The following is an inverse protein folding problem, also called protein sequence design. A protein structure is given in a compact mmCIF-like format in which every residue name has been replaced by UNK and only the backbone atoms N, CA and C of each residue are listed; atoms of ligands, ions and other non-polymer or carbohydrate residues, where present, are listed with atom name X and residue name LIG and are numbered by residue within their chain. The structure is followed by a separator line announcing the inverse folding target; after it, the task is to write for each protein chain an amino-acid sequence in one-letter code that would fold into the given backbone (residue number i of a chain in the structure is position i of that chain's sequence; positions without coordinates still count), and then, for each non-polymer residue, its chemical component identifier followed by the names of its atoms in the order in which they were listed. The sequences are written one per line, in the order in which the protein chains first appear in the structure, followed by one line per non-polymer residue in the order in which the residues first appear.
data_IF_273371599715
#
_entry.id   IF_273371599715
#
_cell.length_a   1.000
_cell.length_b   1.000
_cell.length_c   1.000
_cell.angle_alpha   90.00
_cell.angle_beta   90.00
_cell.angle_gamma   90.00
#
_symmetry.space_group_name_H-M   'P 1'
#
loop_
_entity.id
_entity.type
_entity.pdbx_description
1 polymer ?
#
# COMPACT_ATOMS: atom_id res chain seq x y z
N UNK A 1 -13.23 55.36 13.33
CA UNK A 1 -14.33 54.60 13.88
C UNK A 1 -14.57 54.64 15.26
N UNK A 2 -15.47 53.95 15.83
CA UNK A 2 -15.99 54.26 17.20
C UNK A 2 -16.97 53.03 17.62
N UNK A 3 -16.72 52.26 18.20
CA UNK A 3 -18.39 51.14 18.66
C UNK A 3 -18.60 51.98 20.25
N UNK A 4 -19.88 52.18 20.11
CA UNK A 4 -20.17 52.06 21.56
C UNK A 4 -21.63 51.43 22.02
N UNK A 5 -21.46 50.96 23.18
CA UNK A 5 -22.75 50.09 23.01
C UNK A 5 -22.20 49.32 24.47
N UNK A 6 -23.48 47.88 24.77
CA UNK A 6 -23.02 47.37 25.88
C UNK A 6 -22.02 46.41 26.12
N UNK A 7 -21.71 45.58 24.96
CA UNK A 7 -20.99 44.53 24.76
C UNK A 7 -19.49 44.69 24.16
N UNK A 8 -19.57 45.55 23.42
CA UNK A 8 -18.12 46.17 22.86
C UNK A 8 -18.08 47.73 22.32
N UNK A 9 -16.92 47.61 22.67
CA UNK A 9 -16.38 49.21 22.61
C UNK A 9 -15.03 49.59 22.98
N UNK A 10 -14.72 50.10 21.44
CA UNK A 10 -13.61 50.18 20.67
C UNK A 10 -13.32 51.98 20.34
N UNK A 11 -12.07 52.18 19.73
CA UNK A 11 -11.52 53.28 18.63
C UNK A 11 -10.89 52.41 17.83
N UNK A 12 -11.49 52.43 16.42
CA UNK A 12 -10.41 52.19 15.36
C UNK A 12 -10.02 52.78 14.75
N UNK A 13 -8.84 53.11 14.45
CA UNK A 13 -8.32 54.19 13.28
C UNK A 13 -7.67 52.98 11.92
N UNK A 14 -7.61 53.94 10.68
CA UNK A 14 -7.30 53.09 9.80
C UNK A 14 -5.94 54.13 9.31
N UNK A 15 -4.67 53.33 9.20
CA UNK A 15 -3.50 53.97 8.64
C UNK A 15 -2.58 53.05 7.72
N UNK A 16 -2.62 53.50 6.54
CA UNK A 16 -2.20 52.93 5.37
C UNK A 16 -2.74 51.28 5.16
N UNK A 17 -3.63 51.10 5.04
CA UNK A 17 -4.43 50.11 5.48
C UNK A 17 -4.77 49.03 6.50
N UNK A 18 -3.85 49.44 7.75
CA UNK A 18 -3.80 48.85 8.69
C UNK A 18 -4.22 49.50 9.91
N UNK A 19 -5.45 48.74 10.46
CA UNK A 19 -6.47 48.80 11.61
C UNK A 19 -5.62 48.85 13.02
N UNK A 20 -5.84 49.87 13.64
CA UNK A 20 -5.35 50.52 15.00
C UNK A 20 -6.25 50.30 15.64
N UNK A 21 -6.90 49.44 16.36
CA UNK A 21 -7.79 49.02 17.62
C UNK A 21 -6.90 49.67 19.12
N UNK A 22 -7.45 50.65 19.52
CA UNK A 22 -8.21 50.78 21.29
C UNK A 22 -8.85 50.16 21.80
N UNK A 23 -9.48 49.41 22.91
CA UNK A 23 -10.37 49.35 23.45
C UNK A 23 -10.74 50.34 24.57
N UNK A 24 -12.14 50.65 24.86
CA UNK A 24 -12.77 51.33 25.47
C UNK A 24 -13.32 50.17 26.29
N UNK A 25 -12.96 50.47 27.88
CA UNK A 25 -12.85 49.53 29.03
C UNK A 25 -14.66 50.50 29.91
N UNK A 26 -15.65 49.47 30.02
CA UNK A 26 -16.69 49.89 30.37
C UNK A 26 -16.56 49.31 31.58
N UNK A 27 -16.88 49.84 33.00
CA UNK A 27 -17.19 49.12 34.25
C UNK A 27 -18.78 48.64 34.29
N UNK A 28 -18.70 47.29 35.07
CA UNK A 28 -20.37 47.40 35.01
C UNK A 28 -21.09 47.63 35.51
N UNK A 29 -20.86 49.01 36.47
CA UNK A 29 -21.35 50.24 37.12
C UNK A 29 -22.57 50.61 35.20
N UNK A 30 -21.01 51.23 34.59
CA UNK A 30 -21.27 51.56 33.44
C UNK A 30 -22.95 51.23 32.90
N UNK A 31 -22.34 49.87 32.41
CA UNK A 31 -22.94 49.14 31.72
C UNK A 31 -24.37 48.98 32.13
N UNK A 32 -24.97 49.07 33.42
CA UNK A 32 -25.82 49.24 34.16
C UNK A 32 -26.68 50.62 33.90
N UNK A 33 -26.02 51.72 33.85
CA UNK A 33 -26.23 53.27 33.68
C UNK A 33 -26.52 53.23 32.41
N UNK A 34 -25.91 52.70 31.25
CA UNK A 34 -26.57 52.34 30.28
C UNK A 34 -27.39 51.79 29.61
N UNK A 35 -27.78 50.67 30.37
CA UNK A 35 -29.01 50.14 30.01
C UNK A 35 -30.37 50.71 30.99
N UNK A 36 -29.94 51.35 31.83
CA UNK A 36 -31.04 51.90 32.79
C UNK A 36 -31.04 53.09 32.19
N UNK A 37 -29.91 54.14 32.12
CA UNK A 37 -30.48 55.31 31.37
C UNK A 37 -31.28 56.30 31.66
N UNK A 38 -31.18 56.12 33.73
CA UNK A 38 -31.96 56.98 34.59
C UNK A 38 -31.80 58.62 35.05
N UNK A 39 -30.30 58.23 35.09
CA UNK A 39 -29.68 59.42 36.09
C UNK A 39 -28.55 60.20 35.30
N UNK A 40 -28.89 61.31 34.89
CA UNK A 40 -28.20 62.46 34.01
C UNK A 40 -26.83 62.16 34.71
N UNK A 41 -26.85 62.65 36.30
CA UNK A 41 -25.26 62.79 36.77
C UNK A 41 -24.64 61.55 36.17
N UNK A 42 -25.09 60.53 36.64
CA UNK A 42 -24.37 58.94 36.71
C UNK A 42 -23.82 58.67 34.97
N UNK A 43 -24.83 59.19 34.13
CA UNK A 43 -24.48 59.31 32.12
C UNK A 43 -23.25 60.12 32.06
N UNK A 44 -23.70 61.47 32.49
CA UNK A 44 -22.81 62.51 32.80
C UNK A 44 -20.96 61.88 32.73
N UNK A 45 -21.33 61.00 33.81
CA UNK A 45 -19.96 61.03 34.78
C UNK A 45 -19.31 59.69 33.64
N UNK A 46 -20.04 58.57 33.47
CA UNK A 46 -19.79 57.47 32.40
C UNK A 46 -19.47 58.25 30.89
N UNK A 47 -19.99 59.58 30.46
CA UNK A 47 -19.61 60.06 29.48
C UNK A 47 -18.45 60.58 29.30
N UNK A 48 -17.69 61.03 30.63
CA UNK A 48 -16.68 61.51 30.23
C UNK A 48 -15.46 60.54 30.91
N UNK A 49 -15.56 59.38 31.34
CA UNK A 49 -14.67 58.33 31.53
C UNK A 49 -14.72 57.68 30.31
N UNK A 50 -15.61 57.44 29.40
CA UNK A 50 -15.81 56.76 27.88
C UNK A 50 -14.28 57.54 27.41
N UNK A 51 -15.11 59.35 27.10
CA UNK A 51 -14.56 60.49 26.08
C UNK A 51 -13.09 60.00 26.61
N UNK A 52 -12.62 60.42 27.77
CA UNK A 52 -11.30 60.20 27.99
C UNK A 52 -10.31 59.68 27.76
N UNK A 53 -11.34 57.89 27.68
CA UNK A 53 -10.43 57.07 26.95
C UNK A 53 -10.24 57.36 25.54
N UNK A 54 -11.11 57.54 25.07
CA UNK A 54 -11.47 57.92 23.65
C UNK A 54 -10.41 59.01 22.75
N UNK A 55 -9.91 59.81 23.62
CA UNK A 55 -9.06 61.38 23.71
C UNK A 55 -7.79 60.26 23.55
N UNK A 56 -7.48 59.84 24.75
CA UNK A 56 -6.10 59.11 25.08
C UNK A 56 -5.86 58.05 23.82
N UNK A 57 -6.63 57.55 23.09
CA UNK A 57 -6.56 56.82 22.19
C UNK A 57 -6.52 57.48 21.08
N UNK A 58 -7.04 58.54 20.72
CA UNK A 58 -6.79 59.51 19.47
C UNK A 58 -5.61 60.30 19.67
N UNK A 59 -5.02 61.08 20.69
CA UNK A 59 -3.93 61.23 21.20
C UNK A 59 -2.78 60.71 21.12
N UNK A 60 -2.63 59.38 21.13
CA UNK A 60 -1.44 58.40 21.31
C UNK A 60 -1.16 58.51 19.57
N UNK A 61 -2.50 57.49 18.91
CA UNK A 61 -2.66 57.93 17.82
C UNK A 61 -2.02 59.44 16.91
N UNK A 62 -2.29 60.28 17.45
CA UNK A 62 -2.04 61.59 16.65
C UNK A 62 -0.39 62.49 16.50
N UNK A 63 -0.09 61.71 18.15
CA UNK A 63 1.37 62.18 18.37
C UNK A 63 2.17 61.17 17.62
N UNK A 64 1.93 59.32 17.27
CA UNK A 64 2.74 57.93 16.52
C UNK A 64 2.60 58.61 15.49
N UNK A 65 1.93 58.87 14.48
CA UNK A 65 1.62 59.01 12.77
C UNK A 65 1.55 60.74 12.88
N UNK A 66 1.35 61.23 13.33
CA UNK A 66 1.71 63.10 12.77
C UNK A 66 0.27 63.68 12.05
N UNK A 67 -0.54 62.59 12.21
CA UNK A 67 -2.19 63.42 11.38
C UNK A 67 -3.34 63.04 12.78
N UNK A 68 -4.04 64.57 12.62
CA UNK A 68 -5.29 64.72 12.89
C UNK A 68 -6.52 63.94 12.62
N UNK A 69 -7.18 63.53 13.95
CA UNK A 69 -8.35 62.68 13.61
C UNK A 69 -9.39 64.23 13.53
N UNK A 70 -10.25 64.18 12.45
CA UNK A 70 -11.35 65.30 12.79
C UNK A 70 -12.29 64.52 13.28
N UNK A 71 -12.76 63.61 12.58
CA UNK A 71 -13.93 63.13 12.72
C UNK A 71 -14.39 61.44 13.13
N UNK A 72 -15.16 60.87 14.25
CA UNK A 72 -15.12 59.82 13.94
C UNK A 72 -16.25 59.42 13.61
N UNK A 73 -17.08 57.97 12.94
CA UNK A 73 -17.71 57.60 12.81
C UNK A 73 -18.24 56.53 13.58
N UNK A 74 -19.47 56.73 13.75
CA UNK A 74 -19.89 56.02 15.76
C UNK A 74 -20.96 54.74 14.97
N UNK A 75 -20.64 53.36 15.63
CA UNK A 75 -21.42 52.79 15.42
C UNK A 75 -22.24 52.12 16.52
N UNK A 76 -23.28 51.68 16.66
CA UNK A 76 -23.76 51.88 18.38
C UNK A 76 -25.37 51.14 18.08
N UNK A 77 -25.66 50.19 19.04
CA UNK A 77 -26.87 49.44 19.33
C UNK A 77 -27.45 50.05 20.17
N UNK A 78 -27.59 51.54 20.94
CA UNK A 78 -27.89 52.19 21.80
C UNK A 78 -29.43 52.67 20.80
N UNK A 79 -30.48 52.67 21.61
CA UNK A 79 -31.55 53.70 21.33
C UNK A 79 -31.57 54.88 21.27
N UNK A 80 -30.86 55.62 22.90
CA UNK A 80 -30.95 56.72 22.69
C UNK A 80 -29.47 57.18 22.20
N UNK A 81 -28.84 56.65 21.34
CA UNK A 81 -27.39 57.10 21.19
C UNK A 81 -26.80 58.38 20.67
N UNK A 82 -27.82 59.41 20.17
CA UNK A 82 -27.78 61.00 19.54
C UNK A 82 -27.54 61.59 21.03
N UNK A 83 -28.21 61.54 22.15
CA UNK A 83 -27.73 61.70 23.53
C UNK A 83 -26.53 61.62 24.05
N UNK A 84 -25.97 60.62 23.67
CA UNK A 84 -24.56 60.25 24.42
C UNK A 84 -23.85 61.03 23.55
N UNK A 85 -23.78 61.38 22.07
CA UNK A 85 -23.07 62.14 21.13
C UNK A 85 -23.36 63.56 21.44
N UNK A 86 -24.25 63.92 21.84
CA UNK A 86 -24.20 65.25 22.14
C UNK A 86 -23.42 65.82 23.16
N UNK A 87 -23.40 64.79 24.55
CA UNK A 87 -22.24 64.86 25.34
C UNK A 87 -21.03 64.57 24.66
N UNK A 88 -20.63 63.53 23.73
CA UNK A 88 -19.29 63.42 23.27
C UNK A 88 -18.78 65.12 22.58
N UNK A 89 -19.80 66.19 21.60
CA UNK A 89 -19.21 66.54 21.31
C UNK A 89 -18.80 68.12 22.48
N UNK A 90 -19.49 68.15 23.33
CA UNK A 90 -19.68 68.52 24.40
C UNK A 90 -18.08 68.39 25.22
N UNK A 91 -17.34 67.02 25.25
CA UNK A 91 -16.53 66.88 25.75
C UNK A 91 -14.93 66.84 25.16
N UNK A 92 -15.20 66.66 24.17
CA UNK A 92 -14.40 66.66 22.69
C UNK A 92 -14.48 67.60 21.86
N UNK A 93 -14.34 68.97 22.11
CA UNK A 93 -14.99 69.97 20.84
C UNK A 93 -14.21 69.82 19.80
N UNK A 94 -12.84 69.24 19.13
CA UNK A 94 -12.14 69.37 18.75
C UNK A 94 -12.25 67.94 17.58
N UNK A 95 -13.27 67.12 17.68
CA UNK A 95 -13.34 65.77 16.63
C UNK A 95 -14.93 65.94 16.90
N UNK A 96 -15.33 65.96 15.47
CA UNK A 96 -17.04 65.78 14.93
C UNK A 96 -17.18 63.91 15.35
N UNK A 97 -18.35 63.78 15.93
CA UNK A 97 -18.76 62.57 16.36
C UNK A 97 -20.03 62.41 15.35
N UNK A 98 -20.44 61.34 14.49
CA UNK A 98 -21.09 61.11 13.40
C UNK A 98 -21.74 59.79 13.19
N UNK A 99 -23.04 59.61 13.36
CA UNK A 99 -23.68 58.51 13.50
C UNK A 99 -23.32 57.55 12.13
N UNK A 100 -22.85 56.54 11.64
CA UNK A 100 -22.39 55.96 10.11
C UNK A 100 -23.69 55.16 10.11
N UNK A 101 -23.54 55.58 9.03
CA UNK A 101 -24.72 54.85 8.02
C UNK A 101 -24.14 53.82 6.64
N UNK A 102 -24.28 52.63 6.91
CA UNK A 102 -23.44 51.88 6.39
C UNK A 102 -24.46 51.78 4.71
N UNK A 103 -25.66 51.85 4.72
CA UNK A 103 -25.94 52.26 3.31
C UNK A 103 -26.73 53.37 2.95
N UNK A 104 -26.19 54.32 3.30
CA UNK A 104 -26.24 55.12 3.06
C UNK A 104 -26.33 55.56 0.91
N UNK A 105 -25.06 55.01 0.64
CA UNK A 105 -24.56 55.28 -0.54
C UNK A 105 -25.40 53.48 -1.15
N UNK A 106 -26.29 52.96 -0.71
CA UNK A 106 -26.95 51.74 -1.25
C UNK A 106 -27.88 51.87 -1.97
N UNK A 107 -28.80 51.28 -3.37
CA UNK A 107 -29.63 51.57 -3.95
C UNK A 107 -30.77 50.44 -3.20
N UNK A 108 -31.31 50.95 -2.80
CA UNK A 108 -32.18 49.76 -1.65
C UNK A 108 -33.39 49.58 -2.64
N UNK A 109 -34.01 48.52 -2.31
CA UNK A 109 -35.30 48.14 -3.79
C UNK A 109 -36.41 48.13 -2.53
N UNK A 110 -37.43 48.92 -3.27
CA UNK A 110 -38.63 49.84 -2.88
C UNK A 110 -39.34 48.90 -1.43
N UNK A 111 -39.14 47.22 -1.65
CA UNK A 111 -39.73 46.23 -0.62
C UNK A 111 -39.35 46.16 0.54
N UNK A 112 -37.75 46.55 0.38
CA UNK A 112 -37.09 46.70 1.93
C UNK A 112 -36.61 47.84 2.04
N UNK A 113 -37.33 49.12 1.78
CA UNK A 113 -37.51 49.87 2.12
C UNK A 113 -37.80 50.40 3.93
N UNK A 114 -38.89 49.66 4.20
CA UNK A 114 -39.80 49.14 5.38
C UNK A 114 -38.33 48.80 6.38
N UNK A 115 -37.80 47.91 5.88
CA UNK A 115 -37.02 47.03 6.94
C UNK A 115 -36.15 47.67 7.49
N UNK A 116 -35.49 48.93 6.52
CA UNK A 116 -34.45 49.43 6.94
C UNK A 116 -34.89 51.00 7.30
N UNK A 117 -35.60 51.21 7.39
CA UNK A 117 -36.52 52.56 8.08
C UNK A 117 -36.73 52.56 10.03
N UNK A 118 -35.29 52.54 9.93
CA UNK A 118 -34.68 52.40 11.63
C UNK A 118 -33.77 53.87 11.94
N UNK A 119 -34.53 54.66 13.40
CA UNK A 119 -33.87 55.78 13.83
C UNK A 119 -32.06 55.89 13.50
N UNK A 120 -31.35 54.64 14.17
CA UNK A 120 -30.18 54.20 14.01
C UNK A 120 -29.67 53.08 13.35
N UNK A 121 -29.49 53.73 11.62
CA UNK A 121 -28.75 52.45 10.63
C UNK A 121 -27.33 52.39 10.92
N UNK A 122 -26.61 52.91 12.14
CA UNK A 122 -25.55 52.32 12.43
C UNK A 122 -25.26 50.69 12.80
N UNK A 123 -26.28 50.10 13.46
CA UNK A 123 -25.72 48.51 13.62
C UNK A 123 -26.35 48.11 12.96
N UNK A 124 -26.27 48.19 11.54
CA UNK A 124 -26.29 47.48 10.86
C UNK A 124 -25.16 47.47 10.03
N UNK A 125 -23.74 48.05 10.20
CA UNK A 125 -22.51 48.25 10.14
C UNK A 125 -21.73 46.74 9.91
N UNK A 126 -21.97 45.61 11.21
CA UNK A 126 -21.68 44.44 11.03
C UNK A 126 -22.32 43.22 9.96
N UNK A 127 -23.82 43.95 9.87
CA UNK A 127 -23.86 42.79 8.82
C UNK A 127 -24.02 43.20 7.38
N UNK A 128 -23.97 44.54 7.10
CA UNK A 128 -22.96 45.14 6.09
C UNK A 128 -21.61 44.43 5.41
N UNK A 129 -20.73 44.78 6.90
CA UNK A 129 -19.06 44.46 6.30
C UNK A 129 -19.49 43.62 5.94
N UNK A 130 -20.09 42.14 6.45
CA UNK A 130 -20.30 40.79 6.37
C UNK A 130 -20.62 40.51 4.95
N UNK A 131 -21.79 40.78 4.23
CA UNK A 131 -22.18 40.80 3.12
C UNK A 131 -21.51 41.61 2.13
N UNK A 132 -19.97 42.37 2.42
CA UNK A 132 -19.24 43.52 1.23
C UNK A 132 -18.21 42.11 1.49
N UNK A 133 -17.82 41.92 2.58
CA UNK A 133 -16.72 40.44 2.33
C UNK A 133 -17.05 39.17 1.52
N UNK A 134 -18.44 39.03 1.35
CA UNK A 134 -18.67 37.86 0.40
C UNK A 134 -18.92 38.20 -0.75
N UNK A 135 -19.16 39.24 -1.28
CA UNK A 135 -18.94 40.35 -2.23
C UNK A 135 -17.65 40.20 -3.26
N UNK A 136 -16.56 40.26 -2.39
CA UNK A 136 -15.56 40.21 -2.37
C UNK A 136 -14.83 38.85 -3.60
N UNK A 137 -15.49 37.87 -3.86
CA UNK A 137 -15.31 36.34 -4.25
C UNK A 137 -14.02 36.55 -5.39
N UNK A 138 -13.57 37.22 -5.33
CA UNK A 138 -11.87 37.34 -6.32
C UNK A 138 -11.04 37.97 -6.03
N UNK A 139 -10.90 38.30 -4.59
CA UNK A 139 -10.03 38.40 -3.34
C UNK A 139 -9.23 39.95 -4.05
N UNK A 140 -9.72 40.48 -4.62
CA UNK A 140 -8.59 41.94 -5.44
C UNK A 140 -8.61 42.99 -4.67
N UNK A 141 -9.40 43.07 -3.30
CA UNK A 141 -8.84 43.71 -2.32
C UNK A 141 -8.02 43.17 -1.32
N UNK A 142 -6.92 43.07 -1.54
CA UNK A 142 -5.61 42.58 -0.86
C UNK A 142 -5.78 42.27 0.83
N UNK A 143 -6.18 40.69 1.13
CA UNK A 143 -5.71 40.09 2.30
C UNK A 143 -5.28 40.90 3.26
N UNK A 144 -5.56 41.59 3.47
CA UNK A 144 -4.67 42.76 4.83
C UNK A 144 -4.74 41.08 6.29
N UNK A 145 -3.24 41.18 6.53
CA UNK A 145 -2.39 40.08 7.50
C UNK A 145 -3.49 40.10 8.83
N UNK A 146 -4.11 41.23 9.27
CA UNK A 146 -4.62 41.36 10.57
C UNK A 146 -6.30 40.48 10.54
N UNK A 147 -6.78 40.39 9.61
CA UNK A 147 -8.03 39.32 9.35
C UNK A 147 -7.60 37.24 9.30
N UNK A 148 -6.35 37.00 9.03
CA UNK A 148 -6.15 35.88 9.45
C UNK A 148 -6.34 35.00 10.84
N UNK A 149 -6.44 35.74 11.56
CA UNK A 149 -6.46 34.94 12.98
C UNK A 149 -8.23 34.90 13.82
N UNK A 150 -9.07 35.62 13.04
CA UNK A 150 -10.54 35.77 13.25
C UNK A 150 -11.08 34.91 12.81
N UNK A 151 -11.01 33.12 13.70
CA UNK A 151 -12.14 32.24 13.44
C UNK A 151 -12.99 32.30 13.50
N UNK A 152 -14.44 32.68 12.74
CA UNK A 152 -15.67 32.69 12.91
C UNK A 152 -16.02 30.99 12.68
N UNK A 153 -15.65 29.75 11.98
CA UNK A 153 -16.15 28.48 12.05
C UNK A 153 -16.07 27.84 13.59
N UNK A 154 -17.79 27.59 13.31
CA UNK A 154 -17.57 26.19 14.64
C UNK A 154 -17.17 25.27 14.01
N UNK A 155 -16.61 24.30 14.98
CA UNK A 155 -15.64 22.86 14.72
C UNK A 155 -14.49 23.43 13.67
N UNK A 156 -13.60 24.35 13.73
CA UNK A 156 -12.54 24.50 13.12
C UNK A 156 -11.70 23.04 13.30
N UNK A 157 -11.29 22.90 14.81
CA UNK A 157 -10.02 22.15 14.94
C UNK A 157 -11.12 20.30 14.00
N UNK A 158 -12.04 19.92 14.05
CA UNK A 158 -12.76 19.03 13.53
C UNK A 158 -12.84 19.40 12.09
N UNK A 159 -12.95 20.56 11.16
CA UNK A 159 -13.06 20.69 9.73
C UNK A 159 -11.12 20.50 9.38
N UNK A 160 -10.46 21.30 10.07
CA UNK A 160 -9.04 20.84 9.93
C UNK A 160 -8.36 19.26 9.80
N UNK A 161 -9.45 18.76 11.18
CA UNK A 161 -8.55 17.42 11.22
C UNK A 161 -9.20 16.59 9.82
N UNK A 162 -10.67 16.50 9.24
CA UNK A 162 -10.80 16.26 8.62
C UNK A 162 -10.28 16.69 6.99
N UNK A 163 -9.85 17.66 6.70
CA UNK A 163 -9.28 18.55 5.94
C UNK A 163 -7.85 17.65 5.41
N UNK A 164 -6.92 17.47 7.18
CA UNK A 164 -5.73 16.60 6.71
C UNK A 164 -5.81 15.12 6.81
N UNK A 165 -6.98 15.01 7.07
CA UNK A 165 -7.25 13.06 7.21
C UNK A 165 -7.79 12.55 5.82
N UNK A 166 -8.24 13.53 4.86
CA UNK A 166 -9.06 13.84 3.64
C UNK A 166 -7.33 13.68 2.36
N UNK A 167 -6.65 14.78 2.56
CA UNK A 167 -5.17 14.86 2.46
C UNK A 167 -4.64 13.49 2.32
N UNK A 168 -4.35 13.25 3.78
CA UNK A 168 -3.87 11.67 3.90
C UNK A 168 -4.10 10.85 3.07
N UNK A 169 -5.65 10.49 3.37
CA UNK A 169 -6.25 9.44 2.55
C UNK A 169 -5.83 9.64 1.27
N UNK A 170 -5.91 10.50 0.50
CA UNK A 170 -5.91 10.70 -0.56
C UNK A 170 -4.32 9.93 -1.25
N UNK A 171 -3.45 10.48 -0.26
CA UNK A 171 -1.80 10.53 -0.26
C UNK A 171 -1.59 9.01 -0.72
N UNK A 172 -2.65 8.65 0.80
CA UNK A 172 -1.86 6.85 0.99
C UNK A 172 -2.92 6.14 -0.18
N UNK A 173 -4.15 6.29 -0.56
CA UNK A 173 -4.94 5.73 -2.29
C UNK A 173 -4.01 5.96 -2.86
N UNK A 174 -3.13 7.42 -3.09
CA UNK A 174 -2.03 7.28 -4.29
C UNK A 174 -0.86 6.35 -4.16
N UNK A 175 -0.37 6.56 -3.03
CA UNK A 175 0.64 5.75 -2.50
C UNK A 175 0.63 4.20 -2.71
N UNK A 176 -0.78 3.81 -2.21
CA UNK A 176 -0.62 2.15 -2.28
C UNK A 176 -1.22 1.86 -4.16
N UNK A 177 -1.91 2.34 -4.84
CA UNK A 177 -2.08 2.65 -6.24
C UNK A 177 -0.59 2.46 -6.96
N UNK A 178 0.05 3.14 -6.71
CA UNK A 178 1.34 3.67 -7.23
C UNK A 178 2.36 2.70 -7.15
N UNK A 179 2.33 1.54 -5.60
CA UNK A 179 3.37 0.71 -5.43
C UNK A 179 2.41 -0.73 -6.18
N UNK A 180 1.28 -0.67 -6.03
CA UNK A 180 1.03 -2.00 -6.95
C UNK A 180 0.92 -2.02 -8.37
N UNK A 181 0.86 -0.95 -8.79
CA UNK A 181 1.32 -0.70 -10.01
C UNK A 181 2.67 -1.25 -10.42
N UNK A 182 3.64 -0.23 -9.62
CA UNK A 182 5.39 -0.84 -9.92
C UNK A 182 5.75 -2.69 -9.85
N UNK A 183 5.51 -3.27 -8.96
CA UNK A 183 5.05 -4.44 -7.90
C UNK A 183 4.63 -5.02 -9.39
N UNK A 184 3.24 -4.85 -10.05
CA UNK A 184 2.72 -5.52 -11.55
C UNK A 184 3.61 -5.47 -12.78
N UNK A 185 4.41 -4.38 -13.24
CA UNK A 185 5.37 -4.39 -14.10
C UNK A 185 6.42 -4.85 -13.64
N UNK A 186 6.88 -4.43 -12.73
CA UNK A 186 8.47 -5.33 -12.71
C UNK A 186 7.85 -7.35 -12.36
N UNK A 187 6.60 -7.71 -12.12
CA UNK A 187 6.32 -9.29 -12.19
C UNK A 187 6.35 -9.38 -13.45
N UNK A 188 5.32 -8.47 -14.72
CA UNK A 188 5.55 -8.67 -15.76
C UNK A 188 6.57 -8.17 -16.83
N UNK A 189 7.76 -7.42 -16.75
CA UNK A 189 9.20 -7.41 -17.11
C UNK A 189 9.57 -8.38 -17.02
N UNK A 190 9.98 -9.18 -15.76
CA UNK A 190 10.67 -10.33 -14.92
C UNK A 190 9.51 -11.65 -16.12
N UNK A 191 8.31 -11.59 -15.87
CA UNK A 191 7.74 -12.63 -16.83
C UNK A 191 8.44 -12.74 -18.15
N UNK A 192 8.35 -11.58 -19.08
CA UNK A 192 8.33 -11.61 -20.34
C UNK A 192 9.82 -11.99 -20.70
N UNK A 193 11.03 -11.84 -19.58
CA UNK A 193 12.53 -11.58 -19.87
C UNK A 193 12.63 -13.42 -19.57
N UNK A 194 11.64 -13.79 -18.92
CA UNK A 194 11.73 -15.59 -18.46
C UNK A 194 11.47 -16.12 -19.61
N UNK A 195 10.01 -15.84 -20.36
CA UNK A 195 9.51 -16.46 -21.79
C UNK A 195 10.82 -16.47 -22.81
N UNK A 196 11.44 -15.30 -22.62
CA UNK A 196 11.93 -15.08 -24.16
C UNK A 196 13.12 -16.17 -24.13
N UNK A 197 14.00 -16.53 -22.65
CA UNK A 197 14.85 -17.00 -22.29
C UNK A 197 14.86 -18.49 -22.46
N UNK A 198 13.20 -18.80 -21.95
CA UNK A 198 12.85 -20.03 -22.23
C UNK A 198 12.33 -20.54 -23.55
N UNK A 199 12.49 -19.77 -24.27
CA UNK A 199 11.99 -19.56 -25.64
C UNK A 199 13.46 -19.77 -26.69
N UNK A 200 14.10 -18.98 -26.14
CA UNK A 200 15.25 -19.45 -26.89
C UNK A 200 16.23 -20.77 -26.56
N UNK A 201 16.17 -21.91 -25.53
CA UNK A 201 16.35 -22.84 -24.81
C UNK A 201 15.47 -23.76 -25.60
N UNK A 202 14.49 -23.43 -25.63
CA UNK A 202 13.36 -24.38 -26.29
C UNK A 202 13.38 -24.97 -28.24
N UNK A 203 14.63 -24.29 -28.46
CA UNK A 203 14.79 -24.40 -29.85
C UNK A 203 14.89 -24.99 -30.74
N UNK A 204 15.69 -25.92 -30.08
CA UNK A 204 16.31 -27.25 -30.11
C UNK A 204 15.85 -28.50 -29.49
N UNK A 205 14.88 -28.08 -28.96
CA UNK A 205 14.12 -29.27 -27.93
C UNK A 205 13.46 -30.44 -28.84
N UNK A 206 12.89 -30.53 -30.15
CA UNK A 206 12.52 -31.39 -30.52
C UNK A 206 13.84 -32.46 -31.47
N UNK A 207 14.77 -31.60 -31.52
CA UNK A 207 15.91 -32.52 -32.04
C UNK A 207 17.01 -33.30 -30.92
N UNK A 208 17.00 -32.25 -29.69
CA UNK A 208 17.10 -33.26 -28.48
C UNK A 208 16.46 -34.05 -28.46
N UNK A 209 15.45 -33.96 -28.09
CA UNK A 209 14.25 -35.22 -27.79
C UNK A 209 14.66 -36.60 -28.85
N UNK A 210 14.74 -36.12 -30.39
CA UNK A 210 14.90 -37.23 -31.14
C UNK A 210 16.01 -37.75 -30.96
N UNK A 211 17.29 -36.91 -30.96
CA UNK A 211 18.64 -37.50 -30.91
C UNK A 211 18.40 -38.39 -28.83
N UNK A 212 18.08 -38.22 -28.53
CA UNK A 212 17.65 -38.82 -26.90
C UNK A 212 17.15 -40.06 -27.23
N UNK A 213 16.45 -40.25 -28.21
CA UNK A 213 15.66 -41.39 -28.54
C UNK A 213 16.28 -42.34 -29.37
N UNK A 214 17.11 -41.81 -30.18
CA UNK A 214 18.01 -42.76 -31.06
C UNK A 214 18.62 -43.11 -30.59
N UNK A 215 19.91 -42.51 -29.57
CA UNK A 215 20.74 -43.00 -28.73
C UNK A 215 20.58 -43.64 -27.29
N UNK A 216 19.16 -43.72 -27.39
CA UNK A 216 19.09 -44.85 -26.69
C UNK A 216 18.48 -46.03 -27.14
N UNK A 217 18.03 -45.83 -28.52
CA UNK A 217 18.05 -47.54 -29.50
C UNK A 217 19.50 -48.00 -29.29
N UNK A 218 20.58 -47.14 -30.21
CA UNK A 218 21.66 -47.59 -30.35
C UNK A 218 22.73 -48.11 -28.70
N UNK A 219 22.23 -47.13 -27.41
CA UNK A 219 23.06 -47.88 -26.07
C UNK A 219 22.46 -49.13 -26.38
N UNK A 220 20.92 -49.68 -26.36
CA UNK A 220 20.25 -50.62 -26.11
C UNK A 220 20.83 -52.05 -26.89
N UNK A 221 21.47 -51.65 -28.14
CA UNK A 221 21.59 -52.33 -28.91
C UNK A 221 23.30 -52.52 -28.54
N UNK A 222 24.08 -51.74 -28.41
CA UNK A 222 25.77 -51.98 -27.61
C UNK A 222 25.44 -52.82 -26.50
N UNK A 223 24.59 -52.36 -25.51
CA UNK A 223 24.85 -53.16 -24.27
C UNK A 223 24.28 -54.65 -24.31
N UNK A 224 23.42 -54.91 -25.52
CA UNK A 224 23.46 -56.42 -25.71
C UNK A 224 24.16 -56.40 -26.22
N UNK A 225 25.00 -55.76 -27.02
CA UNK A 225 26.14 -56.98 -27.80
C UNK A 225 27.08 -56.92 -26.63
N UNK A 226 27.72 -56.21 -25.95
CA UNK A 226 28.40 -56.42 -24.80
C UNK A 226 28.58 -56.86 -23.53
N UNK A 227 27.03 -57.42 -23.63
CA UNK A 227 26.47 -58.60 -22.50
C UNK A 227 26.72 -59.96 -23.75
N UNK A 228 26.42 -60.54 -24.22
CA UNK A 228 26.66 -61.34 -25.17
C UNK A 228 28.50 -61.55 -25.71
N UNK A 229 28.83 -60.43 -25.73
CA UNK A 229 30.68 -60.59 -25.69
C UNK A 229 31.01 -60.77 -24.45
N UNK A 230 30.28 -60.47 -22.98
CA UNK A 230 30.94 -60.16 -21.49
C UNK A 230 30.43 -62.36 -21.27
N UNK A 231 29.29 -62.46 -21.83
CA UNK A 231 29.07 -63.78 -21.37
C UNK A 231 30.16 -64.97 -21.97
N UNK A 232 30.57 -64.64 -23.50
CA UNK A 232 31.44 -65.69 -24.16
C UNK A 232 32.82 -65.92 -23.61
N UNK A 233 32.77 -64.31 -23.04
CA UNK A 233 34.03 -64.07 -22.54
C UNK A 233 34.66 -65.10 -21.24
N UNK A 234 33.42 -64.76 -20.45
CA UNK A 234 33.26 -65.51 -19.16
C UNK A 234 33.33 -66.83 -19.51
N UNK A 235 32.37 -67.71 -20.47
CA UNK A 235 32.77 -69.03 -21.03
C UNK A 235 34.19 -69.44 -21.11
N UNK A 236 34.44 -68.14 -22.31
CA UNK A 236 36.42 -68.99 -22.30
C UNK A 236 37.16 -68.89 -21.62
N UNK A 237 37.17 -68.04 -20.32
CA UNK A 237 37.58 -67.78 -18.84
C UNK A 237 37.22 -69.47 -18.34
N UNK A 238 36.05 -70.07 -18.48
CA UNK A 238 35.43 -71.34 -17.73
C UNK A 238 35.96 -72.43 -18.13
N UNK A 239 36.23 -72.21 -19.38
CA UNK A 239 36.74 -73.03 -20.64
C UNK A 239 38.21 -73.84 -20.03
N UNK A 240 38.44 -74.47 -18.61
CA UNK A 240 39.75 -75.26 -18.35
C UNK A 240 39.63 -76.70 -18.34
N UNK A 241 40.39 -76.99 -19.35
CA UNK A 241 40.54 -79.27 -19.23
C UNK A 241 40.39 -79.59 -20.26
N UNK A 242 40.67 -80.64 -21.16
CA UNK A 242 40.88 -81.43 -21.89
C UNK A 242 39.78 -81.74 -22.40
N UNK A 243 38.70 -81.07 -23.44
CA UNK A 243 37.37 -81.54 -24.02
C UNK A 243 37.74 -83.05 -25.04
N UNK A 244 38.46 -83.02 -25.10
CA UNK A 244 38.78 -84.16 -26.26
C UNK A 244 38.70 -85.80 -25.50
N UNK A 245 39.25 -85.55 -24.04
CA UNK A 245 38.52 -87.07 -23.21
C UNK A 245 37.52 -86.80 -22.91
N UNK A 246 37.12 -86.09 -22.20
CA UNK A 246 35.53 -86.14 -21.38
C UNK A 246 34.79 -86.25 -22.69
N UNK A 247 34.76 -85.85 -23.84
CA UNK A 247 33.61 -86.06 -25.24
C UNK A 247 33.97 -87.49 -25.55
N UNK A 248 34.67 -88.36 -25.63
CA UNK A 248 35.14 -89.75 -25.68
C UNK A 248 34.59 -90.42 -25.15
N UNK A 249 34.76 -90.34 -23.66
CA UNK A 249 33.96 -91.18 -22.48
C UNK A 249 32.59 -90.62 -22.42
N UNK A 250 32.10 -89.78 -22.47
CA UNK A 250 30.73 -89.62 -22.69
C UNK A 250 29.89 -90.18 -23.96
N UNK A 251 30.78 -90.21 -25.18
CA UNK A 251 29.97 -90.75 -26.60
C UNK A 251 30.60 -92.40 -26.54
N UNK A 252 31.55 -92.81 -25.59
CA UNK A 252 31.36 -93.98 -25.19
C UNK A 252 30.58 -94.62 -24.89
N UNK A 253 30.05 -94.12 -23.44
CA UNK A 253 28.87 -94.46 -22.30
C UNK A 253 27.86 -94.31 -23.35
N UNK A 254 27.43 -93.27 -24.31
CA UNK A 254 26.11 -92.77 -24.69
C UNK A 254 25.89 -94.17 -26.42
N UNK A 255 26.96 -94.53 -26.71
CA UNK A 255 27.09 -96.18 -27.61
C UNK A 255 26.99 -96.90 -26.97
N UNK A 256 27.52 -97.22 -25.61
CA UNK A 256 26.88 -98.82 -25.12
C UNK A 256 25.74 -98.65 -24.14
N UNK A 257 25.09 -98.08 -24.44
CA UNK A 257 23.30 -97.78 -24.61
C UNK A 257 22.48 -98.92 -24.31
N UNK A 258 21.96 -100.16 -24.25
CA UNK A 258 21.17 -100.88 -24.54
C UNK A 258 19.86 -99.77 -25.03
N UNK A 259 18.89 -100.33 -25.83
CA UNK A 259 17.80 -99.80 -26.53
C UNK A 259 16.54 -99.42 -24.93
N UNK A 260 16.61 -100.45 -23.81
CA UNK A 260 15.66 -100.80 -22.66
C UNK A 260 16.63 -100.16 -21.89
N UNK A 261 17.13 -99.22 -21.78
CA UNK A 261 18.07 -98.66 -20.78
C UNK A 261 17.62 -96.68 -21.12
N UNK A 262 17.47 -96.00 -19.91
CA UNK A 262 16.84 -94.74 -20.13
C UNK A 262 17.76 -94.01 -19.36
N UNK A 263 18.76 -93.31 -19.07
CA UNK A 263 19.36 -92.22 -18.30
C UNK A 263 18.56 -91.04 -17.64
N UNK A 264 18.04 -90.61 -16.57
CA UNK A 264 17.62 -89.50 -16.06
C UNK A 264 18.49 -88.32 -15.70
N UNK A 265 19.87 -88.92 -15.59
CA UNK A 265 21.15 -87.96 -15.50
C UNK A 265 22.47 -88.64 -15.86
N UNK A 266 23.40 -88.14 -16.00
CA UNK A 266 24.74 -88.47 -16.56
C UNK A 266 25.64 -87.39 -15.75
N UNK A 267 26.20 -87.40 -14.45
CA UNK A 267 27.10 -86.68 -13.66
C UNK A 267 28.41 -86.94 -13.79
N UNK A 268 29.36 -86.23 -14.29
CA UNK A 268 31.21 -86.15 -14.59
C UNK A 268 31.61 -85.03 -13.68
N UNK A 269 32.47 -85.80 -12.68
CA UNK A 269 33.43 -84.81 -12.01
C UNK A 269 34.27 -84.09 -12.19
N UNK A 270 34.76 -84.34 -13.74
CA UNK A 270 35.82 -83.67 -14.55
C UNK A 270 37.42 -84.48 -14.26
N UNK A 271 37.19 -85.46 -13.75
CA UNK A 271 38.15 -86.06 -13.13
C UNK A 271 37.87 -88.06 -13.38
N UNK A 272 37.61 -88.34 -12.58
CA UNK A 272 37.65 -90.12 -12.50
C UNK A 272 36.27 -90.69 -12.27
N UNK A 273 35.48 -89.62 -12.13
CA UNK A 273 34.15 -90.56 -11.87
C UNK A 273 32.88 -89.78 -12.42
N UNK A 274 31.83 -91.45 -13.50
CA UNK A 274 31.04 -90.76 -14.06
C UNK A 274 29.89 -91.42 -12.91
N UNK A 275 28.89 -90.96 -12.46
CA UNK A 275 27.61 -91.35 -11.90
C UNK A 275 26.66 -91.50 -12.83
N UNK A 276 25.73 -92.51 -13.28
CA UNK A 276 24.98 -93.00 -14.14
C UNK A 276 23.15 -92.94 -12.96
N UNK A 277 22.38 -92.37 -13.11
CA UNK A 277 21.15 -92.88 -12.68
C UNK A 277 20.13 -92.92 -13.86
N UNK A 278 19.14 -93.50 -13.84
CA UNK A 278 18.18 -93.79 -14.90
C UNK A 278 17.26 -94.99 -14.36
N UNK A 279 16.77 -95.49 -15.23
CA UNK A 279 15.59 -96.20 -15.66
C UNK A 279 15.90 -97.87 -16.70
N UNK A 280 15.85 -98.62 -16.33
CA UNK A 280 16.10 -100.52 -17.26
C UNK A 280 14.87 -100.90 -16.78
N UNK A 281 14.36 -101.76 -18.06
CA UNK A 281 13.22 -102.56 -18.21
C UNK A 281 13.17 -104.01 -17.28
N UNK A 282 14.48 -104.32 -17.17
CA UNK A 282 14.92 -105.34 -16.89
C UNK A 282 16.43 -105.45 -16.27
N UNK A 283 16.62 -106.41 -14.89
CA UNK A 283 17.87 -106.17 -14.33
C UNK A 283 18.79 -107.18 -15.40
N UNK A 284 18.25 -107.80 -16.25
CA UNK A 284 19.47 -108.27 -17.52
C UNK A 284 19.92 -107.15 -18.28
N UNK A 285 19.20 -106.30 -18.61
CA UNK A 285 19.17 -104.76 -19.60
C UNK A 285 20.23 -103.80 -19.05
N UNK A 286 20.65 -103.86 -17.22
CA UNK A 286 21.39 -103.44 -16.42
C UNK A 286 22.45 -104.40 -16.86
N UNK A 287 22.34 -105.24 -16.72
CA UNK A 287 24.15 -106.74 -16.53
C UNK A 287 24.70 -106.60 -18.65
N UNK A 288 23.46 -106.38 -19.26
CA UNK A 288 24.15 -105.83 -20.81
C UNK A 288 24.63 -104.52 -20.92
N UNK A 289 24.54 -103.48 -20.09
CA UNK A 289 24.96 -102.10 -20.17
C UNK A 289 26.58 -102.04 -19.74
N UNK A 290 26.33 -102.88 -18.65
CA UNK A 290 27.58 -102.82 -17.71
C UNK A 290 28.47 -103.83 -18.60
N UNK A 291 28.05 -105.04 -19.42
CA UNK A 291 28.87 -105.89 -19.80
C UNK A 291 29.69 -104.71 -21.06
N UNK A 292 28.85 -103.91 -22.02
CA UNK A 292 29.06 -102.87 -23.05
C UNK A 292 29.82 -101.85 -22.44
N UNK A 293 30.25 -101.83 -21.33
CA UNK A 293 31.04 -100.84 -20.72
C UNK A 293 32.07 -100.97 -20.47
N UNK A 294 32.41 -102.46 -19.75
CA UNK A 294 33.23 -103.18 -19.67
C UNK A 294 34.30 -103.41 -20.51
N UNK A 295 33.39 -103.53 -21.58
CA UNK A 295 34.47 -103.79 -23.22
C UNK A 295 35.14 -102.28 -23.60
N UNK A 296 34.47 -101.80 -22.92
CA UNK A 296 35.58 -100.35 -23.03
C UNK A 296 36.80 -99.97 -22.64
N UNK A 297 37.75 -100.18 -23.45
CA UNK A 297 39.43 -100.50 -22.80
C UNK A 297 39.56 -98.98 -21.64
N UNK A 298 38.44 -97.80 -21.27
CA UNK A 298 39.18 -97.13 -20.22
C UNK A 298 38.20 -96.91 -19.22
N UNK A 299 37.65 -97.54 -18.74
CA UNK A 299 36.39 -97.30 -17.75
C UNK A 299 36.39 -98.65 -16.56
N UNK A 300 36.26 -98.51 -14.93
CA UNK A 300 36.08 -99.47 -14.06
C UNK A 300 34.99 -99.17 -13.66
N UNK A 301 34.01 -99.99 -13.14
CA UNK A 301 33.12 -99.82 -12.73
C UNK A 301 32.99 -100.09 -11.31
N UNK A 302 31.90 -99.82 -10.27
CA UNK A 302 31.78 -99.92 -8.44
C UNK A 302 30.05 -99.67 -8.62
N UNK A 303 29.58 -101.22 -8.28
CA UNK A 303 27.94 -101.27 -8.04
C UNK A 303 28.37 -100.61 -6.50
N UNK A 304 27.02 -99.63 -6.68
CA UNK A 304 26.17 -99.17 -4.98
C UNK A 304 25.09 -99.84 -5.03
N UNK A 305 24.53 -101.01 -3.97
CA UNK A 305 22.56 -100.76 -3.71
C UNK A 305 22.27 -99.67 -3.23
#
# INVERSE_FOLDING_TARGET
MLEFGLDENYVMILYNNNPIITDIFLRSQDRKTLQESNNQKEMDALVRRFITQVKQAIGDFETKYEKRIRNLKVVSNLVKVEEYLASFRKNLLNTGFNLFDPIKDLKIPQHLEESVNVQNRSYFSTVIGLAFRKLDVFGYYKFVTAVKNINLLPNRQNMMAKKRMKVFSNFAFKGIVGAVTAIYLAFFGLSFWNINQYNQKLVNYDKVVSDHKLKTVEKKKVAKELGKIKKTLNLSKTITSKKKISYRILAQIASSVPKRVRFESINYNGGSRVVLKGQAFSDQDILNLIEKILESKNLNLKKHR
#
